data_IF_199503406973
#
_entry.id   IF_199503406973
#
_cell.length_a   1.000
_cell.length_b   1.000
_cell.length_c   1.000
_cell.angle_alpha   90.00
_cell.angle_beta   90.00
_cell.angle_gamma   90.00
#
_symmetry.space_group_name_H-M   'P 1'
#
loop_
_entity.id
_entity.type
_entity.pdbx_description
1 polymer ?
#
# COMPACT_ATOMS: atom_id res chain seq x y z
N UNK A 1 -6.72 11.15 -11.25
CA UNK A 1 -7.81 10.45 -10.44
C UNK A 1 -7.32 9.29 -9.74
N UNK A 2 -7.24 8.36 -10.37
CA UNK A 2 -6.49 7.32 -10.19
C UNK A 2 -5.30 7.34 -9.51
N UNK A 3 -4.05 7.79 -10.71
CA UNK A 3 -2.80 8.39 -10.06
C UNK A 3 -2.68 8.84 -8.51
N UNK A 4 -3.33 10.03 -8.14
CA UNK A 4 -3.92 10.32 -6.98
C UNK A 4 -4.00 9.17 -5.89
N UNK A 5 -5.25 8.50 -5.67
CA UNK A 5 -4.98 7.33 -4.85
C UNK A 5 -4.12 6.19 -5.03
N UNK A 6 -3.32 6.17 -5.85
CA UNK A 6 -1.95 5.50 -6.29
C UNK A 6 -0.40 5.88 -5.22
N UNK A 7 -0.49 6.81 -4.94
CA UNK A 7 0.26 8.10 -4.05
C UNK A 7 -0.42 8.27 -2.94
N UNK A 8 -1.79 8.21 -2.15
CA UNK A 8 -2.23 8.98 -0.87
C UNK A 8 -2.30 7.57 -0.40
N UNK A 9 -2.60 6.51 -0.70
CA UNK A 9 -2.69 5.18 0.14
C UNK A 9 -1.55 5.13 0.70
N UNK A 10 -0.21 4.84 -0.03
CA UNK A 10 1.21 4.56 0.22
C UNK A 10 1.47 5.65 1.68
N UNK A 11 1.25 6.91 1.36
CA UNK A 11 1.67 7.75 2.47
C UNK A 11 -0.18 7.76 3.42
N UNK A 12 -0.77 7.38 3.16
CA UNK A 12 -1.75 7.36 4.37
C UNK A 12 -1.17 6.37 5.68
N UNK A 13 -0.97 4.88 4.70
CA UNK A 13 -0.28 3.92 5.74
C UNK A 13 0.80 4.43 6.51
N UNK A 14 1.17 5.10 5.73
CA UNK A 14 2.89 5.65 6.54
C UNK A 14 2.54 6.39 7.41
N UNK A 15 1.88 6.74 7.14
CA UNK A 15 0.84 8.18 8.66
C UNK A 15 0.61 7.33 9.40
N UNK A 16 -0.26 6.54 9.34
CA UNK A 16 -0.72 6.18 10.61
C UNK A 16 0.25 5.20 10.84
N UNK A 17 0.77 4.50 10.35
CA UNK A 17 1.81 4.00 11.20
C UNK A 17 3.02 4.41 12.02
N UNK A 18 2.88 5.85 12.12
CA UNK A 18 3.71 6.76 12.61
C UNK A 18 3.15 7.23 13.76
N UNK A 19 1.18 7.56 13.57
CA UNK A 19 0.71 7.89 14.42
C UNK A 19 0.19 7.11 15.38
N UNK A 20 0.04 6.01 15.13
CA UNK A 20 -0.57 4.78 15.74
C UNK A 20 0.24 3.38 16.14
N UNK A 21 0.02 2.82 17.41
CA UNK A 21 0.62 1.78 17.38
C UNK A 21 0.16 0.73 16.70
N UNK A 22 1.39 -0.58 16.05
CA UNK A 22 0.81 -1.41 14.98
C UNK A 22 0.04 -2.34 15.67
N UNK A 23 -0.80 -2.68 16.64
CA UNK A 23 -1.41 -3.42 17.47
C UNK A 23 -2.71 -3.07 16.75
N UNK A 24 -2.85 -2.04 16.89
CA UNK A 24 -4.65 -1.37 16.21
C UNK A 24 -5.03 -1.06 15.15
N UNK A 25 -3.60 -0.68 14.24
CA UNK A 25 -4.03 -0.47 12.74
C UNK A 25 -3.74 -1.46 11.70
N UNK A 26 -2.64 -2.79 12.35
CA UNK A 26 -2.45 -3.87 11.35
C UNK A 26 -3.85 -4.53 10.10
N UNK A 27 -4.65 -4.16 10.59
CA UNK A 27 -6.40 -4.66 9.79
C UNK A 27 -6.33 -3.44 9.07
N UNK A 28 -5.94 -2.44 8.96
CA UNK A 28 -6.48 -1.10 8.31
C UNK A 28 -5.28 -1.38 7.29
N UNK A 29 -3.96 -0.62 7.81
CA UNK A 29 -2.96 -0.92 6.86
C UNK A 29 -3.01 -1.83 5.87
N UNK A 30 -3.39 -3.33 6.36
CA UNK A 30 -3.62 -4.39 5.15
C UNK A 30 -4.47 -3.97 4.01
N UNK A 31 -5.36 -3.65 4.95
CA UNK A 31 -6.78 -3.17 3.62
C UNK A 31 -6.60 -2.40 2.98
N UNK A 32 -5.62 -1.11 3.38
CA UNK A 32 -5.57 -0.13 2.88
C UNK A 32 -4.21 -0.52 1.86
N UNK A 33 -2.83 -1.41 2.10
CA UNK A 33 -1.89 -1.49 1.07
C UNK A 33 -2.27 -2.58 0.12
N UNK A 34 -3.35 -2.92 0.07
CA UNK A 34 -4.32 -4.18 -0.41
C UNK A 34 -5.04 -3.23 -1.83
N UNK A 35 -5.70 -2.21 -1.06
CA UNK A 35 -6.30 -1.15 -2.32
C UNK A 35 -5.61 -0.38 -3.06
N UNK A 36 -4.26 0.05 -2.66
CA UNK A 36 -3.00 0.81 -3.09
C UNK A 36 -2.52 -0.30 -4.17
N UNK A 37 -2.30 -1.40 -4.29
CA UNK A 37 -1.55 -2.47 -4.75
C UNK A 37 -2.59 -2.33 -6.18
N UNK A 38 -3.94 -2.62 -5.60
CA UNK A 38 -4.85 -2.74 -6.72
C UNK A 38 -5.07 -1.63 -7.51
N UNK A 39 -5.39 -0.30 -6.99
CA UNK A 39 -5.38 0.87 -7.81
C UNK A 39 -3.91 1.20 -8.73
N UNK A 40 -2.94 0.86 -8.05
CA UNK A 40 -1.53 0.84 -8.99
C UNK A 40 -1.15 -0.62 -9.86
N UNK A 41 -1.65 -1.56 -9.90
CA UNK A 41 -1.91 -2.33 -11.05
C UNK A 41 -3.13 -1.84 -12.26
N UNK A 42 -4.38 -1.22 -11.62
CA UNK A 42 -5.18 -0.83 -12.41
C UNK A 42 -4.58 0.30 -13.42
N UNK A 43 -4.01 1.40 -12.87
CA UNK A 43 -3.24 2.42 -13.02
C UNK A 43 -1.66 1.94 -14.05
N UNK A 44 -1.44 0.92 -13.57
CA UNK A 44 0.13 0.34 -14.80
C UNK A 44 -1.13 -0.33 -16.40
N UNK A 45 -1.97 -1.00 -16.17
CA UNK A 45 -2.63 -1.37 -17.13
C UNK A 45 -3.18 0.06 -17.69
N UNK A 46 -3.54 1.05 -17.59
CA UNK A 46 -4.10 2.24 -18.50
C UNK A 46 -2.88 3.09 -18.63
N UNK A 47 -2.10 3.23 -18.16
CA UNK A 47 -0.84 3.90 -18.31
C UNK A 47 0.65 3.58 -17.98
N UNK A 48 1.07 2.47 -18.89
CA UNK A 48 2.84 2.05 -18.55
C UNK A 48 3.30 3.05 -18.49
N UNK A 49 3.56 4.40 -17.85
CA UNK A 49 4.35 5.10 -17.80
C UNK A 49 5.35 5.06 -16.40
N UNK A 50 6.50 5.59 -16.36
CA UNK A 50 7.52 4.97 -15.23
C UNK A 50 7.47 5.50 -13.68
N UNK A 51 6.38 6.99 -13.87
CA UNK A 51 5.71 7.17 -12.51
C UNK A 51 4.73 5.91 -12.06
N UNK A 52 3.83 5.59 -13.32
CA UNK A 52 3.49 4.34 -12.72
C UNK A 52 3.90 2.77 -12.04
N UNK A 53 4.59 3.11 -13.13
CA UNK A 53 5.19 1.90 -12.87
C UNK A 53 6.41 2.04 -11.07
N UNK A 54 6.67 3.15 -10.33
CA UNK A 54 7.14 3.25 -9.18
C UNK A 54 6.17 3.29 -8.43
N UNK A 55 5.17 3.64 -8.43
CA UNK A 55 3.89 3.40 -7.60
C UNK A 55 3.66 2.13 -7.34
N UNK A 56 3.51 1.35 -8.20
CA UNK A 56 3.21 -0.25 -8.42
C UNK A 56 4.10 -0.43 -7.23
N UNK A 57 5.81 -0.22 -7.73
CA UNK A 57 6.57 -1.32 -6.60
C UNK A 57 6.76 -0.47 -5.67
N UNK A 58 6.36 0.42 -5.26
CA UNK A 58 6.14 1.32 -4.14
C UNK A 58 5.20 0.44 -3.19
N UNK A 59 3.86 0.10 -3.80
CA UNK A 59 2.75 -0.30 -3.25
C UNK A 59 3.02 -1.67 -3.06
N UNK A 60 3.80 -2.64 -3.87
CA UNK A 60 3.90 -3.78 -3.74
C UNK A 60 5.13 -4.29 -2.51
N UNK A 61 5.82 -3.49 -2.61
CA UNK A 61 6.61 -3.54 -1.47
C UNK A 61 6.21 -3.85 -0.42
N UNK A 62 5.31 -2.48 -0.13
CA UNK A 62 4.41 -2.31 1.16
C UNK A 62 3.05 -3.07 1.42
N UNK A 63 3.00 -4.01 0.44
CA UNK A 63 1.98 -5.47 0.69
C UNK A 63 2.54 -6.15 1.41
N UNK A 64 4.01 -6.59 0.66
CA UNK A 64 5.01 -7.87 0.83
C UNK A 64 4.86 -7.42 2.86
N UNK A 65 5.78 -6.15 2.77
CA UNK A 65 5.87 -5.94 4.46
C UNK A 65 4.93 -6.08 5.39
N UNK A 66 3.52 -5.29 5.09
CA UNK A 66 2.55 -5.95 5.92
C UNK A 66 1.98 -7.54 5.90
N UNK A 67 2.05 -7.99 4.69
CA UNK A 67 1.62 -9.58 4.70
C UNK A 67 2.37 -10.45 5.95
N UNK A 68 3.66 -9.76 5.56
CA UNK A 68 4.80 -10.67 6.09
C UNK A 68 4.72 -10.92 8.20
N UNK A 69 4.55 -8.83 8.25
CA UNK A 69 4.21 -8.70 9.37
C UNK A 69 2.66 -9.38 10.46
N UNK A 70 1.99 -8.86 9.42
CA UNK A 70 0.81 -9.91 9.74
C UNK A 70 0.89 -11.17 10.20
N UNK A 71 1.47 -12.10 9.21
CA UNK A 71 2.09 -13.31 9.12
C UNK A 71 2.76 -13.68 10.54
N UNK A 72 3.80 -12.72 10.32
CA UNK A 72 4.52 -13.33 12.02
C UNK A 72 3.77 -12.92 13.51
N UNK A 73 2.99 -11.75 13.11
CA UNK A 73 1.94 -11.63 14.19
C UNK A 73 0.89 -12.48 15.05
N UNK A 74 0.32 -13.24 13.59
CA UNK A 74 -0.59 -14.57 14.37
C UNK A 74 0.17 -15.82 14.28
N UNK A 75 1.69 -15.90 14.03
CA UNK A 75 1.98 -17.36 14.57
C UNK A 75 2.09 -17.23 16.13
#
# INVERSE_FOLDING_TARGET
MLIIFCAVIPLLVVILAVLFEPSYIWVLNSLLSILGTLFSTVNFRFRKNTLSTVLLVINAVLLIYYVITVTITLI
#
